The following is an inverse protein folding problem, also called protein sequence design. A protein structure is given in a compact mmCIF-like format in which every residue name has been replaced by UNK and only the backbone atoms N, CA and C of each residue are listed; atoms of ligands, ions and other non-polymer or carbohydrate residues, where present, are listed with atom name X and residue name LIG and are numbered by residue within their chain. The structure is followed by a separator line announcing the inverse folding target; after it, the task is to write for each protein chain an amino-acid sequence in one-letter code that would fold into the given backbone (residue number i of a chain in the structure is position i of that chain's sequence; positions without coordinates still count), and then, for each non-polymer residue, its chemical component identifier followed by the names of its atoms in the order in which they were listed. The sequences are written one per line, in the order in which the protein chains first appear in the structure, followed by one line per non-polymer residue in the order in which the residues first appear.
data_IF_697952028689
#
_entry.id   IF_697952028689
#
_cell.length_a   1.000
_cell.length_b   1.000
_cell.length_c   1.000
_cell.angle_alpha   90.00
_cell.angle_beta   90.00
_cell.angle_gamma   90.00
#
_symmetry.space_group_name_H-M   'P 1'
#
loop_
_entity.id
_entity.type
_entity.pdbx_description
1 polymer ?
#
# COMPACT_ATOMS: atom_id res chain seq x y z
N UNK A 1 4.39 -17.79 -10.26
CA UNK A 1 4.06 -16.22 -9.68
C UNK A 1 4.75 -16.23 -8.18
N UNK A 2 5.87 -15.61 -8.18
CA UNK A 2 7.11 -15.64 -7.01
C UNK A 2 6.26 -14.19 -5.72
N UNK A 3 5.46 -14.05 -4.99
CA UNK A 3 5.18 -13.19 -3.73
C UNK A 3 6.64 -13.24 -3.12
N UNK A 4 7.37 -12.14 -2.83
CA UNK A 4 7.98 -11.72 -1.72
C UNK A 4 7.54 -10.63 -1.27
N UNK A 5 7.07 -11.33 0.44
CA UNK A 5 6.66 -10.14 1.51
C UNK A 5 8.19 -10.35 2.20
N UNK A 6 8.74 -9.13 2.42
CA UNK A 6 10.18 -8.57 2.75
C UNK A 6 8.97 -8.44 4.21
N UNK A 7 9.39 -9.34 5.10
CA UNK A 7 9.06 -9.04 6.98
C UNK A 7 10.10 -9.14 7.76
N UNK A 8 10.69 -7.42 8.15
CA UNK A 8 11.45 -6.84 9.10
C UNK A 8 10.66 -7.22 10.35
N UNK A 9 11.61 -7.99 11.12
CA UNK A 9 11.23 -8.41 12.50
C UNK A 9 12.22 -7.00 13.60
N UNK A 10 11.09 -6.58 14.15
CA UNK A 10 12.18 -5.38 14.85
C UNK A 10 11.96 -6.11 16.45
N UNK A 11 13.53 -6.13 16.64
CA UNK A 11 14.17 -6.49 17.92
C UNK A 11 14.30 -5.26 19.58
N UNK A 12 13.59 -5.48 19.66
CA UNK A 12 12.97 -4.67 20.69
C UNK A 12 14.69 -5.73 21.96
N UNK A 13 15.32 -4.37 22.20
CA UNK A 13 16.41 -4.79 23.10
C UNK A 13 16.49 -3.42 24.36
N UNK A 14 16.49 -3.97 25.52
CA UNK A 14 15.86 -3.37 26.47
C UNK A 14 17.14 -3.40 27.69
N UNK A 15 17.27 -2.69 28.73
CA UNK A 15 18.73 -2.57 29.55
C UNK A 15 19.76 -2.55 29.37
N UNK A 16 21.02 -2.12 30.27
CA UNK A 16 21.03 -1.18 31.13
C UNK A 16 22.21 -0.16 31.07
N UNK A 17 21.97 1.05 31.78
CA UNK A 17 23.11 2.10 31.80
C UNK A 17 23.81 1.77 33.69
N UNK A 18 25.50 1.52 33.17
CA UNK A 18 25.99 1.20 34.52
C UNK A 18 27.34 1.65 34.54
N UNK A 19 27.70 2.66 35.05
CA UNK A 19 29.06 3.46 35.19
C UNK A 19 30.10 2.70 35.99
N UNK A 20 30.91 2.91 35.79
CA UNK A 20 32.44 2.41 36.56
C UNK A 20 33.90 2.52 35.95
N UNK A 21 34.75 2.96 36.10
CA UNK A 21 36.04 3.02 35.49
C UNK A 21 37.26 1.61 35.27
N UNK A 22 38.13 1.88 34.27
CA UNK A 22 39.58 1.28 34.84
C UNK A 22 40.19 0.14 33.81
N UNK A 23 40.99 0.89 33.07
CA UNK A 23 42.24 0.25 32.32
C UNK A 23 42.32 -0.49 30.62
N UNK A 24 42.90 0.02 29.99
CA UNK A 24 43.79 -0.18 28.82
C UNK A 24 43.21 -1.45 27.73
N UNK A 25 43.49 -0.75 26.12
CA UNK A 25 43.74 -1.85 25.46
C UNK A 25 42.87 -2.36 24.35
N UNK A 26 42.42 -1.97 23.47
CA UNK A 26 42.71 -2.21 21.90
C UNK A 26 41.96 -1.37 21.21
N UNK A 27 42.92 -1.38 19.76
CA UNK A 27 42.20 -0.63 18.67
C UNK A 27 40.50 -1.00 17.94
N UNK A 28 40.00 0.67 18.07
CA UNK A 28 38.89 0.37 17.20
C UNK A 28 38.99 2.27 17.18
N UNK A 29 39.17 2.43 15.95
CA UNK A 29 38.90 4.15 15.16
C UNK A 29 37.96 4.12 13.73
N UNK A 30 36.36 3.92 14.07
CA UNK A 30 36.03 4.43 12.91
C UNK A 30 35.58 5.72 13.34
N UNK A 31 36.24 6.24 12.44
CA UNK A 31 35.69 8.05 12.16
C UNK A 31 34.79 7.75 10.80
N UNK A 32 33.52 7.81 11.22
CA UNK A 32 32.73 8.20 10.37
C UNK A 32 30.87 8.75 10.84
N UNK A 33 31.10 9.52 11.78
CA UNK A 33 29.91 10.22 12.18
C UNK A 33 28.96 10.29 11.01
N UNK A 34 28.40 9.18 10.59
CA UNK A 34 27.32 9.13 9.31
C UNK A 34 26.08 9.42 10.74
N UNK A 35 25.57 10.64 11.12
CA UNK A 35 24.37 11.02 11.00
C UNK A 35 23.49 10.75 10.68
N UNK A 36 23.12 9.42 10.17
CA UNK A 36 21.77 9.59 9.41
C UNK A 36 20.74 10.56 10.06
N UNK A 37 20.54 11.33 9.13
CA UNK A 37 19.79 12.38 9.33
C UNK A 37 18.56 11.82 8.34
N UNK A 38 18.08 10.88 9.03
CA UNK A 38 16.57 10.42 8.12
C UNK A 38 15.37 11.44 8.50
N UNK A 39 15.47 12.72 8.42
CA UNK A 39 14.36 13.31 8.15
C UNK A 39 13.65 12.61 7.03
N UNK A 40 12.50 11.85 7.78
CA UNK A 40 11.51 10.96 7.13
C UNK A 40 10.84 11.88 6.14
N UNK A 41 11.69 11.76 4.60
CA UNK A 41 11.24 12.51 3.08
C UNK A 41 9.64 11.94 3.75
N UNK A 42 8.48 13.02 4.05
CA UNK A 42 7.17 13.03 4.52
C UNK A 42 6.49 12.66 2.87
N UNK A 43 6.77 11.53 1.79
CA UNK A 43 6.36 11.13 0.56
C UNK A 43 5.53 10.13 0.65
N UNK A 44 4.40 9.56 -0.27
CA UNK A 44 4.13 8.20 -0.28
C UNK A 44 5.40 6.94 -0.58
N UNK A 45 4.48 5.94 0.03
CA UNK A 45 5.45 5.17 -0.10
C UNK A 45 5.78 4.87 -1.68
N UNK A 46 5.14 5.07 -2.60
CA UNK A 46 5.79 5.18 -4.00
C UNK A 46 6.53 6.11 -4.77
N UNK A 47 6.05 7.15 -3.79
CA UNK A 47 7.54 8.27 -4.54
C UNK A 47 8.57 7.77 -4.03
N UNK A 48 8.78 7.15 -2.81
CA UNK A 48 9.95 6.95 -2.48
C UNK A 48 10.34 5.39 -3.25
N UNK A 49 9.79 4.78 -3.60
CA UNK A 49 10.03 3.50 -4.18
C UNK A 49 9.24 3.16 -5.58
N UNK A 50 9.56 4.14 -6.43
CA UNK A 50 8.81 4.24 -7.84
C UNK A 50 9.10 2.68 -9.04
N UNK A 51 8.25 2.43 -8.78
CA UNK A 51 8.62 1.18 -10.28
C UNK A 51 8.98 1.48 -11.45
N UNK A 52 9.62 1.23 -11.67
CA UNK A 52 10.95 1.25 -13.18
C UNK A 52 10.62 0.41 -14.01
N UNK A 53 9.66 -0.88 -14.16
CA UNK A 53 9.84 -2.19 -15.21
C UNK A 53 8.60 -1.57 -16.15
N UNK A 54 8.48 -1.32 -17.09
CA UNK A 54 7.64 -1.45 -18.23
C UNK A 54 6.22 -1.85 -17.55
N UNK A 55 5.19 -1.52 -17.76
CA UNK A 55 3.65 -2.21 -17.63
C UNK A 55 3.58 -2.11 -15.64
N UNK A 56 4.32 -1.43 -15.44
CA UNK A 56 4.32 -1.63 -14.00
C UNK A 56 3.42 -0.51 -13.52
N UNK A 57 2.56 -1.07 -12.38
CA UNK A 57 1.73 0.72 -11.57
C UNK A 57 2.35 0.62 -9.90
N UNK A 58 2.31 1.50 -9.42
CA UNK A 58 2.18 1.82 -8.28
C UNK A 58 1.61 3.04 -7.74
N UNK A 59 0.81 2.78 -6.27
CA UNK A 59 0.24 3.62 -5.98
C UNK A 59 -0.02 3.23 -4.23
N UNK A 60 0.09 4.61 -3.31
CA UNK A 60 -0.52 3.95 -1.94
C UNK A 60 -1.85 4.05 -1.66
N UNK A 61 -2.50 3.14 -0.93
CA UNK A 61 -3.84 3.27 0.04
C UNK A 61 -3.70 3.79 1.42
N UNK A 62 -4.04 4.67 1.62
CA UNK A 62 -4.58 5.14 2.90
C UNK A 62 -5.79 4.22 3.41
N UNK A 63 -5.52 3.41 4.10
CA UNK A 63 -6.75 2.19 5.16
C UNK A 63 -7.39 3.39 6.12
N UNK A 64 -8.60 3.59 6.12
CA UNK A 64 -9.16 4.64 7.42
C UNK A 64 -9.03 4.22 8.52
N UNK A 65 -9.27 5.16 9.51
CA UNK A 65 -9.19 4.81 11.07
C UNK A 65 -10.27 4.36 11.95
N UNK A 66 -11.39 4.15 11.44
CA UNK A 66 -12.38 3.67 11.29
C UNK A 66 -12.94 1.88 11.14
N UNK A 67 -12.08 1.21 10.87
CA UNK A 67 -12.20 0.09 10.40
C UNK A 67 -12.01 -0.49 12.08
N UNK A 68 -12.85 -1.25 12.78
CA UNK A 68 -13.09 -1.95 13.78
C UNK A 68 -13.16 -3.65 13.71
N UNK A 69 -13.43 -3.88 12.71
CA UNK A 69 -13.36 -5.49 12.10
C UNK A 69 -12.07 -6.12 11.56
N UNK A 70 -11.94 -7.02 11.35
CA UNK A 70 -10.81 -7.86 10.37
C UNK A 70 -11.51 -7.77 8.79
N UNK A 71 -10.22 -7.28 8.13
CA UNK A 71 -11.14 -7.25 6.70
C UNK A 71 -11.29 -8.82 5.92
N UNK A 72 -12.76 -8.40 5.34
CA UNK A 72 -12.53 -9.95 4.28
C UNK A 72 -11.78 -9.94 2.96
N UNK A 73 -12.02 -9.21 2.01
CA UNK A 73 -11.24 -8.81 1.16
C UNK A 73 -11.03 -7.33 0.71
N UNK A 74 -9.63 -7.42 0.36
CA UNK A 74 -9.48 -5.84 -0.68
C UNK A 74 -9.23 -6.27 -1.48
N UNK A 75 -9.88 -5.53 -3.12
CA UNK A 75 -9.74 -5.52 -4.52
C UNK A 75 -8.91 -4.06 -4.39
N UNK A 76 -8.69 -4.03 -6.01
CA UNK A 76 -7.79 -3.14 -6.40
C UNK A 76 -7.70 -3.26 -7.91
N UNK A 77 -8.71 -2.42 -8.56
CA UNK A 77 -8.92 -2.61 -10.11
C UNK A 77 -8.78 -1.56 -10.93
N UNK A 78 -8.65 -1.69 -12.38
CA UNK A 78 -8.78 -0.73 -13.32
C UNK A 78 -10.10 -0.83 -13.90
N UNK A 79 -11.46 -0.09 -13.90
CA UNK A 79 -12.34 -0.30 -14.48
C UNK A 79 -12.37 1.07 -16.00
N UNK A 80 -13.78 0.43 -16.98
CA UNK A 80 -13.82 1.36 -17.87
C UNK A 80 -14.68 2.43 -17.71
N UNK A 81 -15.03 2.71 -16.87
CA UNK A 81 -15.75 4.12 -16.23
C UNK A 81 -16.05 4.09 -14.93
N UNK A 82 -16.28 5.79 -15.02
CA UNK A 82 -16.21 5.89 -13.54
C UNK A 82 -17.88 6.75 -13.04
N UNK A 83 -18.87 6.18 -12.47
CA UNK A 83 -18.62 5.20 -11.31
C UNK A 83 -18.37 4.01 -12.13
N UNK A 84 -17.92 2.67 -11.29
CA UNK A 84 -17.75 1.76 -12.07
C UNK A 84 -19.39 0.88 -11.83
N UNK A 85 -19.35 -0.09 -12.78
CA UNK A 85 -20.90 -0.65 -12.96
C UNK A 85 -20.36 -2.18 -13.77
N UNK A 86 -20.83 -2.97 -12.72
CA UNK A 86 -20.19 -4.27 -12.39
C UNK A 86 -19.08 -4.60 -12.26
N UNK A 87 -18.23 -5.63 -12.58
CA UNK A 87 -17.05 -6.52 -12.31
C UNK A 87 -15.89 -5.16 -13.34
N UNK A 88 -14.33 -5.57 -12.32
CA UNK A 88 -13.92 -4.85 -13.44
C UNK A 88 -13.56 -5.06 -14.62
N UNK A 89 -13.13 -4.09 -15.53
CA UNK A 89 -13.36 -4.07 -17.05
C UNK A 89 -11.45 -4.57 -17.42
N UNK A 90 -10.61 -4.18 -16.54
CA UNK A 90 -9.22 -4.85 -16.85
C UNK A 90 -8.37 -5.32 -15.41
N UNK A 91 -7.45 -5.77 -15.50
CA UNK A 91 -6.47 -6.13 -14.25
C UNK A 91 -6.54 -5.33 -13.31
N UNK A 92 -6.19 -6.06 -12.23
CA UNK A 92 -5.91 -5.49 -10.73
C UNK A 92 -5.67 -6.57 -9.93
N UNK A 93 -5.67 -6.36 -8.68
CA UNK A 93 -5.14 -7.56 -7.57
C UNK A 93 -7.02 -7.69 -6.64
N UNK A 94 -6.75 -9.11 -6.25
CA UNK A 94 -7.72 -9.43 -5.13
C UNK A 94 -6.97 -10.07 -4.40
N UNK A 95 -7.45 -9.44 -2.79
CA UNK A 95 -6.39 -9.90 -1.71
C UNK A 95 -7.71 -10.90 -0.69
N UNK A 96 -7.31 -11.83 -0.29
CA UNK A 96 -8.59 -12.40 0.60
C UNK A 96 -7.62 -13.64 1.58
N UNK A 97 -6.72 -13.80 1.67
CA UNK A 97 -5.98 -14.50 2.50
C UNK A 97 -5.27 -13.92 3.67
N UNK A 98 -5.62 -14.56 4.67
CA UNK A 98 -5.31 -13.81 6.39
C UNK A 98 -3.42 -12.89 5.98
N UNK A 99 -2.66 -13.40 5.61
CA UNK A 99 -1.25 -13.02 5.18
C UNK A 99 -1.33 -11.85 4.47
N UNK A 100 -1.99 -11.42 3.68
CA UNK A 100 -2.20 -10.33 2.53
C UNK A 100 -2.66 -9.62 3.18
N UNK A 101 -3.80 -9.75 4.10
CA UNK A 101 -5.33 -8.75 4.66
C UNK A 101 -4.32 -8.00 6.05
N UNK A 102 -3.06 -8.91 6.41
CA UNK A 102 -2.78 -8.24 7.65
C UNK A 102 -1.96 -7.07 7.69
N UNK A 103 -1.68 -6.65 6.52
CA UNK A 103 -1.23 -4.96 6.32
C UNK A 103 -2.46 -4.07 6.15
N UNK A 104 -3.88 -4.56 6.22
CA UNK A 104 -4.73 -3.07 6.47
C UNK A 104 -5.26 -3.18 7.12
N UNK A 105 -4.61 -2.74 8.69
CA UNK A 105 -4.93 -2.18 9.96
C UNK A 105 -5.27 -0.85 10.07
N UNK A 106 -6.48 -0.71 10.46
CA UNK A 106 -6.76 1.23 10.94
C UNK A 106 -6.01 2.23 10.78
N UNK A 107 -5.50 3.10 10.15
CA UNK A 107 -4.61 4.14 10.07
C UNK A 107 -4.05 4.20 8.99
N UNK A 108 -3.50 2.33 8.40
CA UNK A 108 -2.59 2.15 7.79
C UNK A 108 -1.96 2.72 6.30
N UNK A 109 -1.07 2.76 6.09
CA UNK A 109 -0.70 3.08 4.77
C UNK A 109 -0.41 1.61 3.79
N UNK A 110 -0.68 1.36 2.72
CA UNK A 110 -0.91 0.10 2.20
C UNK A 110 -0.22 0.51 0.86
N UNK A 111 0.82 0.05 0.62
CA UNK A 111 1.46 0.14 -0.97
C UNK A 111 0.45 -0.89 -1.66
N UNK A 112 0.32 -0.82 -3.20
CA UNK A 112 -0.09 -1.47 -3.96
C UNK A 112 1.11 -1.39 -5.50
N UNK A 113 1.34 -2.66 -5.67
CA UNK A 113 2.23 -2.58 -7.06
C UNK A 113 1.48 -3.27 -8.20
N UNK A 114 0.85 -3.36 -8.99
CA UNK A 114 0.19 -4.11 -9.85
C UNK A 114 0.96 -4.24 -11.58
N UNK A 115 1.20 -5.17 -11.91
CA UNK A 115 2.29 -5.76 -12.83
C UNK A 115 1.46 -5.96 -14.33
N UNK A 116 2.03 -5.82 -15.09
CA UNK A 116 1.61 -6.80 -16.29
C UNK A 116 0.50 -5.51 -17.10
N UNK A 117 0.46 -4.42 -17.13
CA UNK A 117 -1.10 -3.66 -17.29
C UNK A 117 -0.66 -3.49 -19.31
N UNK A 118 -1.77 -3.61 -19.63
CA UNK A 118 -1.83 -3.30 -20.78
C UNK A 118 -0.89 -2.17 -21.26
N UNK A 119 -0.50 -2.14 -22.73
CA UNK A 119 0.28 -1.42 -23.32
C UNK A 119 -0.26 -0.04 -23.90
N UNK A 120 -1.11 -0.12 -24.14
CA UNK A 120 -2.92 0.75 -24.59
C UNK A 120 -3.76 0.78 -24.11
N UNK A 121 -4.18 2.07 -24.09
CA UNK A 121 -5.86 2.01 -23.77
C UNK A 121 -5.83 3.41 -22.18
N UNK A 122 -6.97 3.12 -21.74
CA UNK A 122 -7.20 3.82 -20.34
C UNK A 122 -7.88 3.71 -19.62
N UNK A 123 -8.09 3.64 -18.03
CA UNK A 123 -8.73 3.11 -17.16
C UNK A 123 -8.79 3.81 -16.09
N UNK A 124 -9.93 3.80 -15.34
CA UNK A 124 -10.09 4.13 -13.59
C UNK A 124 -9.84 3.65 -12.67
N UNK A 125 -8.90 3.51 -12.08
CA UNK A 125 -8.41 2.88 -10.78
C UNK A 125 -8.94 3.05 -9.47
N UNK A 126 -10.28 2.18 -9.02
CA UNK A 126 -10.68 2.23 -8.53
C UNK A 126 -10.09 0.81 -6.55
N UNK A 127 -9.93 1.17 -5.44
CA UNK A 127 -10.00 0.33 -4.72
C UNK A 127 -11.18 0.20 -3.56
N UNK A 128 -11.21 -1.18 -3.39
CA UNK A 128 -12.51 -1.14 -2.18
C UNK A 128 -12.08 -2.19 -1.09
N UNK A 129 -12.34 -2.32 -0.13
CA UNK A 129 -12.14 -2.68 1.52
C UNK A 129 -13.60 -3.37 1.63
N UNK A 130 -13.66 -4.21 1.57
CA UNK A 130 -14.82 -5.35 1.69
C UNK A 130 -14.90 -5.85 3.25
N UNK A 131 -15.39 -5.40 4.09
CA UNK A 131 -15.94 -5.48 5.35
C UNK A 131 -17.16 -6.55 5.53
N UNK A 132 -16.90 -7.79 7.12
CA UNK A 132 -17.79 -8.68 7.48
C UNK A 132 -19.46 -8.07 6.74
N UNK A 133 -20.38 -8.95 6.26
CA UNK A 133 -21.42 -8.30 5.72
C UNK A 133 -21.82 -7.21 4.89
N UNK A 134 -20.31 -6.74 4.40
CA UNK A 134 -20.48 -5.96 3.06
C UNK A 134 -20.68 -7.23 1.53
N UNK A 135 -20.06 -6.31 0.54
CA UNK A 135 -19.89 -6.02 -0.72
C UNK A 135 -18.81 -7.69 -1.55
N UNK A 136 -18.34 -8.32 -0.49
CA UNK A 136 -16.97 -8.96 -1.21
C UNK A 136 -17.49 -9.97 -2.01
N UNK A 137 -18.67 -10.71 -2.33
CA UNK A 137 -19.15 -11.69 -3.23
C UNK A 137 -19.94 -10.90 -4.45
N UNK A 138 -20.60 -9.64 -4.55
CA UNK A 138 -21.03 -9.33 -5.44
C UNK A 138 -20.17 -8.18 -6.14
N UNK A 139 -18.93 -7.60 -5.84
CA UNK A 139 -18.29 -6.83 -6.38
C UNK A 139 -18.91 -5.43 -6.20
N UNK A 140 -19.81 -5.74 -4.97
CA UNK A 140 -20.82 -4.02 -4.94
C UNK A 140 -20.39 -3.96 -3.70
N UNK A 141 -20.07 -2.59 -3.21
CA UNK A 141 -19.59 -1.92 -1.89
C UNK A 141 -20.97 -1.60 -1.26
N UNK A 142 -21.11 -2.08 -0.14
CA UNK A 142 -22.76 -2.01 0.80
C UNK A 142 -21.98 -0.23 1.57
N UNK A 143 -23.07 0.22 1.27
CA UNK A 143 -23.33 1.30 1.94
C UNK A 143 -23.20 1.40 3.56
N UNK A 144 -22.28 2.05 4.50
CA UNK A 144 -22.24 2.15 6.05
C UNK A 144 -21.71 0.69 6.10
N UNK A 145 -21.14 0.20 5.15
CA UNK A 145 -19.97 -1.51 5.70
C UNK A 145 -18.83 -0.98 4.95
N UNK A 146 -18.60 -0.95 3.60
CA UNK A 146 -17.63 -0.91 2.72
C UNK A 146 -16.67 0.17 2.71
N UNK A 147 -15.61 0.13 2.29
CA UNK A 147 -14.60 1.51 2.23
C UNK A 147 -14.21 1.24 0.84
N UNK A 148 -14.45 2.28 0.13
CA UNK A 148 -13.43 2.70 -1.36
C UNK A 148 -13.10 4.04 -1.66
N UNK A 149 -12.40 3.64 -2.73
CA UNK A 149 -11.98 5.17 -3.09
C UNK A 149 -10.68 4.44 -4.40
N UNK A 150 -10.96 6.08 -4.83
CA UNK A 150 -10.32 5.93 -6.21
C UNK A 150 -8.93 6.91 -6.99
N UNK A 151 -7.97 6.67 -7.69
CA UNK A 151 -6.58 7.17 -7.87
C UNK A 151 -7.35 8.08 -8.84
N UNK A 152 -6.69 9.67 -7.92
CA UNK A 152 -6.94 11.32 -8.88
C UNK A 152 -8.37 11.56 -8.80
N UNK A 153 -9.15 11.01 -7.68
CA UNK A 153 -10.18 11.33 -7.68
C UNK A 153 -11.34 10.65 -8.80
N UNK A 154 -10.56 9.57 -9.48
CA UNK A 154 -11.47 8.62 -10.28
C UNK A 154 -10.93 9.53 -11.91
N UNK A 155 -10.00 10.02 -11.72
CA UNK A 155 -9.49 10.85 -13.08
C UNK A 155 -9.18 9.24 -14.09
N UNK A 156 -9.18 9.72 -15.36
CA UNK A 156 -8.66 8.81 -16.39
C UNK A 156 -7.26 8.17 -15.90
N UNK A 157 -6.62 6.69 -16.13
CA UNK A 157 -4.96 7.10 -16.24
C UNK A 157 -4.39 5.87 -17.48
N UNK A 158 -4.11 6.53 -18.21
CA UNK A 158 -3.91 6.14 -19.48
C UNK A 158 -2.79 5.46 -19.31
N UNK A 159 -2.52 4.23 -20.01
CA UNK A 159 -1.87 3.10 -20.38
C UNK A 159 -0.72 3.23 -21.35
N UNK A 160 0.30 3.25 -21.60
CA UNK A 160 1.13 3.78 -22.58
C UNK A 160 2.45 2.65 -22.67
N UNK A 161 2.49 1.85 -21.81
CA UNK A 161 3.33 0.50 -21.75
C UNK A 161 4.45 1.19 -20.81
N UNK A 162 4.60 2.08 -20.20
CA UNK A 162 5.91 2.68 -19.20
C UNK A 162 5.07 2.53 -17.89
N UNK A 163 6.38 2.19 -16.93
CA UNK A 163 6.05 2.65 -15.56
C UNK A 163 5.01 3.66 -15.07
N UNK A 164 4.22 3.27 -14.58
CA UNK A 164 3.02 4.27 -13.77
C UNK A 164 3.21 4.09 -11.92
N UNK A 165 3.73 5.42 -11.50
CA UNK A 165 3.67 5.78 -10.16
C UNK A 165 2.59 7.23 -9.68
N UNK A 166 2.04 6.74 -9.24
CA UNK A 166 0.78 7.81 -8.51
C UNK A 166 1.47 8.18 -7.08
N UNK A 167 1.96 9.34 -7.43
CA UNK A 167 2.52 9.87 -5.80
C UNK A 167 1.39 10.64 -4.97
N UNK A 168 -0.12 10.83 -5.01
CA UNK A 168 -0.89 11.25 -4.35
C UNK A 168 -1.51 9.64 -3.69
N UNK A 169 -1.69 9.28 -2.68
CA UNK A 169 -2.03 8.18 -1.98
C UNK A 169 -3.74 7.90 -2.45
N UNK A 170 -4.53 6.91 -2.64
CA UNK A 170 -6.04 6.20 -2.73
C UNK A 170 -6.55 6.34 -1.39
N UNK A 171 -7.06 7.76 -1.08
CA UNK A 171 -7.61 7.30 0.62
C UNK A 171 -9.08 6.79 0.21
N UNK A 172 -9.30 5.84 1.02
CA UNK A 172 -10.38 5.08 1.00
C UNK A 172 -11.62 5.70 1.98
N UNK A 173 -12.31 5.69 1.73
CA UNK A 173 -13.33 6.77 2.95
C UNK A 173 -14.61 5.50 2.82
N UNK A 174 -15.73 5.71 3.83
CA UNK A 174 -16.86 4.51 4.27
C UNK A 174 -17.85 5.07 3.08
N UNK A 175 -18.58 3.65 2.42
CA UNK A 175 -19.33 4.00 1.49
C UNK A 175 -20.94 5.06 1.68
N UNK A 176 -20.39 5.98 1.35
CA UNK A 176 -22.30 6.37 2.46
C UNK A 176 -23.70 5.94 2.31
#
# INVERSE_FOLDING_TARGET
MRISILILALFFAVFAVGCDDGDSSSSASPTADATSDTTAAGGSYCQQNPVTEAKQFCASLIVPDGITEPVEKVSVHFFSSFPPTGPPSFMGIELMSADDLAPFVAGAEVPVVIENLPSSGEGHLMAVIYMPGGGALTWVSVSGVDYEGAALGGAVIPFTGEPINIDEPIVLNLVP
#
